data_IF_595787487138
#
_entry.id   IF_595787487138
#
_cell.length_a   1.000
_cell.length_b   1.000
_cell.length_c   1.000
_cell.angle_alpha   90.00
_cell.angle_beta   90.00
_cell.angle_gamma   90.00
#
_symmetry.space_group_name_H-M   'P 1'
#
loop_
_entity.id
_entity.type
_entity.pdbx_description
1 polymer ?
#
# COMPACT_ATOMS: atom_id res chain seq x y z
N UNK A 1 -18.40 -20.29 -85.86
CA UNK A 1 -19.30 -19.28 -85.27
C UNK A 1 -18.30 -19.23 -83.92
N UNK A 2 -18.02 -17.67 -83.99
CA UNK A 2 -16.90 -17.04 -82.87
C UNK A 2 -17.47 -17.28 -81.78
N UNK A 3 -16.58 -18.27 -80.30
CA UNK A 3 -17.01 -18.94 -79.17
C UNK A 3 -18.04 -20.40 -79.15
N UNK A 4 -17.77 -21.09 -80.24
CA UNK A 4 -18.48 -22.09 -80.67
C UNK A 4 -17.39 -23.21 -80.86
N UNK A 5 -17.34 -24.24 -80.81
CA UNK A 5 -16.90 -25.87 -80.92
C UNK A 5 -17.44 -26.48 -81.47
N UNK A 6 -17.11 -27.02 -82.94
CA UNK A 6 -18.23 -27.86 -83.65
C UNK A 6 -17.40 -29.18 -83.91
N UNK A 7 -18.50 -30.34 -83.69
CA UNK A 7 -17.90 -31.66 -83.62
C UNK A 7 -19.25 -32.45 -84.38
N UNK A 8 -18.22 -33.79 -85.26
CA UNK A 8 -19.08 -33.98 -86.33
C UNK A 8 -18.83 -35.36 -86.06
N UNK A 9 -20.34 -36.22 -86.12
CA UNK A 9 -20.50 -37.47 -86.16
C UNK A 9 -21.86 -38.28 -87.02
N UNK A 10 -20.98 -38.62 -88.14
CA UNK A 10 -21.65 -39.09 -88.82
C UNK A 10 -22.67 -37.60 -89.73
N UNK A 11 -24.04 -37.69 -89.81
CA UNK A 11 -25.17 -36.62 -89.70
C UNK A 11 -25.11 -35.58 -89.16
N UNK A 12 -24.88 -35.77 -87.62
CA UNK A 12 -25.05 -34.90 -86.71
C UNK A 12 -23.77 -33.85 -86.12
N UNK A 13 -24.53 -32.91 -86.04
CA UNK A 13 -23.63 -31.59 -85.55
C UNK A 13 -23.74 -31.04 -84.51
N UNK A 14 -23.05 -31.37 -83.77
CA UNK A 14 -23.06 -30.77 -82.42
C UNK A 14 -22.04 -29.42 -82.18
N UNK A 15 -22.80 -28.38 -81.88
CA UNK A 15 -21.86 -27.10 -81.80
C UNK A 15 -22.05 -26.85 -79.91
N UNK A 16 -20.90 -26.41 -79.21
CA UNK A 16 -20.83 -26.22 -77.74
C UNK A 16 -20.27 -25.04 -77.72
N UNK A 17 -20.84 -24.20 -77.00
CA UNK A 17 -20.47 -23.05 -77.04
C UNK A 17 -18.92 -22.92 -75.61
N UNK A 18 -17.70 -22.48 -76.58
CA UNK A 18 -16.63 -22.48 -75.76
C UNK A 18 -16.25 -20.76 -75.92
N UNK A 19 -16.02 -20.03 -74.37
CA UNK A 19 -15.72 -19.20 -73.50
C UNK A 19 -14.89 -19.21 -72.56
N UNK A 20 -13.68 -18.53 -72.66
CA UNK A 20 -12.47 -18.61 -71.48
C UNK A 20 -12.95 -17.09 -70.39
N UNK A 21 -12.74 -17.40 -69.10
CA UNK A 21 -12.77 -16.61 -68.53
C UNK A 21 -11.81 -16.50 -67.29
N UNK A 22 -11.05 -15.02 -66.96
CA UNK A 22 -10.61 -15.32 -65.71
C UNK A 22 -11.56 -14.53 -64.50
N UNK A 23 -10.81 -16.20 -62.84
CA UNK A 23 -11.26 -15.74 -61.89
C UNK A 23 -10.51 -14.82 -61.29
N UNK A 24 -10.69 -13.56 -60.69
CA UNK A 24 -9.68 -12.98 -59.82
C UNK A 24 -10.10 -12.69 -58.72
N UNK A 25 -9.81 -12.55 -57.75
CA UNK A 25 -9.94 -11.63 -56.00
C UNK A 25 -8.61 -10.90 -55.70
N UNK A 26 -9.15 -10.23 -54.45
CA UNK A 26 -8.48 -10.11 -53.42
C UNK A 26 -7.65 -10.47 -52.06
N UNK A 27 -6.89 -10.43 -51.30
CA UNK A 27 -7.08 -10.83 -50.63
C UNK A 27 -6.97 -9.39 -48.92
N UNK A 28 -7.44 -9.42 -47.99
CA UNK A 28 -7.63 -8.16 -47.35
C UNK A 28 -7.51 -9.31 -46.38
N UNK A 29 -6.56 -8.40 -45.31
CA UNK A 29 -6.00 -8.82 -43.44
C UNK A 29 -7.02 -7.73 -42.50
N UNK A 30 -7.84 -8.41 -42.02
CA UNK A 30 -7.99 -7.78 -40.60
C UNK A 30 -7.34 -8.14 -39.34
N UNK A 31 -6.01 -7.69 -39.28
CA UNK A 31 -5.22 -8.16 -38.28
C UNK A 31 -4.22 -6.69 -37.64
N UNK A 32 -5.08 -5.65 -37.57
CA UNK A 32 -3.97 -4.55 -37.41
C UNK A 32 -2.89 -4.11 -37.40
N UNK A 33 -2.54 -4.48 -38.65
CA UNK A 33 -0.57 -4.79 -39.79
C UNK A 33 -0.15 -5.49 -38.05
N UNK A 34 -0.17 -7.20 -38.26
CA UNK A 34 0.04 -8.50 -37.31
C UNK A 34 1.93 -8.30 -37.91
N UNK A 35 2.22 -8.39 -37.08
CA UNK A 35 4.18 -8.29 -37.13
C UNK A 35 4.46 -10.11 -37.78
N UNK A 36 3.75 -10.59 -37.08
CA UNK A 36 3.62 -12.32 -37.60
C UNK A 36 2.76 -12.98 -38.56
N UNK A 37 2.22 -11.53 -39.78
CA UNK A 37 1.45 -11.94 -40.72
C UNK A 37 2.27 -13.25 -41.51
N UNK A 38 1.59 -14.02 -42.08
CA UNK A 38 2.16 -15.79 -43.33
C UNK A 38 3.00 -14.48 -44.31
N UNK A 39 4.12 -14.51 -45.10
CA UNK A 39 4.64 -14.04 -46.31
C UNK A 39 3.43 -14.20 -47.70
N UNK A 40 3.47 -15.39 -47.62
CA UNK A 40 2.33 -16.16 -48.85
C UNK A 40 0.62 -16.48 -47.67
N UNK A 41 -0.19 -16.77 -49.05
CA UNK A 41 -1.27 -17.44 -48.71
C UNK A 41 -1.48 -18.51 -50.07
N UNK A 42 -2.69 -19.64 -49.76
CA UNK A 42 -2.66 -20.36 -50.96
C UNK A 42 -4.46 -20.81 -51.22
N UNK A 43 -4.67 -20.09 -52.20
CA UNK A 43 -5.89 -20.11 -52.61
C UNK A 43 -6.09 -21.13 -53.71
N UNK A 44 -6.98 -22.02 -53.19
CA UNK A 44 -7.47 -22.99 -54.35
C UNK A 44 -8.62 -22.44 -55.28
N UNK A 45 -8.56 -22.59 -56.71
CA UNK A 45 -10.04 -22.26 -57.33
C UNK A 45 -10.43 -23.77 -57.50
N UNK A 46 -11.89 -23.46 -57.08
CA UNK A 46 -13.09 -24.95 -57.11
C UNK A 46 -13.63 -24.83 -58.13
N UNK A 47 -13.85 -25.58 -59.20
CA UNK A 47 -15.15 -26.02 -60.23
C UNK A 47 -15.55 -27.17 -60.35
N UNK A 48 -17.06 -26.49 -60.09
CA UNK A 48 -17.80 -27.34 -59.41
C UNK A 48 -18.12 -28.29 -58.07
N UNK A 49 -17.21 -27.64 -57.09
CA UNK A 49 -16.53 -28.55 -55.78
C UNK A 49 -15.70 -28.87 -55.79
N UNK A 50 -14.78 -29.17 -57.02
CA UNK A 50 -13.37 -29.95 -57.07
C UNK A 50 -12.20 -28.76 -57.51
N UNK A 51 -11.10 -29.04 -56.71
CA UNK A 51 -10.26 -28.07 -56.74
C UNK A 51 -9.46 -28.14 -58.23
N UNK A 52 -9.11 -27.31 -59.34
CA UNK A 52 -8.62 -27.08 -60.68
C UNK A 52 -7.45 -26.68 -60.57
N UNK A 53 -7.30 -26.16 -59.60
CA UNK A 53 -6.05 -25.18 -59.62
C UNK A 53 -5.65 -24.31 -58.21
N UNK A 54 -4.32 -23.75 -57.94
CA UNK A 54 -3.95 -23.37 -57.16
C UNK A 54 -3.10 -21.99 -56.65
N UNK A 55 -3.50 -20.89 -56.38
CA UNK A 55 -2.79 -19.58 -56.32
C UNK A 55 -1.92 -19.01 -55.49
N UNK A 56 -0.47 -19.02 -54.83
CA UNK A 56 0.26 -18.17 -54.05
C UNK A 56 -0.29 -16.54 -54.24
N UNK A 57 -0.83 -15.71 -53.36
CA UNK A 57 -0.99 -14.73 -52.92
C UNK A 57 0.00 -14.05 -51.92
N UNK A 58 0.94 -12.95 -52.45
CA UNK A 58 1.76 -12.65 -51.21
C UNK A 58 1.72 -10.85 -51.13
N UNK A 59 2.30 -9.88 -50.71
CA UNK A 59 2.94 -8.91 -50.60
C UNK A 59 3.16 -8.05 -52.16
N UNK A 60 4.18 -9.02 -52.44
CA UNK A 60 4.57 -8.76 -54.13
C UNK A 60 3.77 -8.33 -54.85
N UNK A 61 2.44 -9.40 -55.18
CA UNK A 61 1.44 -9.24 -55.96
C UNK A 61 0.33 -8.56 -55.37
N UNK A 62 0.48 -7.49 -54.42
CA UNK A 62 -0.14 -6.75 -53.92
C UNK A 62 -1.59 -7.86 -52.72
N UNK A 63 -1.47 -8.73 -52.76
CA UNK A 63 -2.22 -9.39 -52.09
C UNK A 63 -3.52 -9.91 -53.28
N UNK A 64 -2.69 -9.94 -54.48
CA UNK A 64 -4.07 -10.16 -55.92
C UNK A 64 -3.51 -11.47 -56.48
N UNK A 65 -4.85 -12.27 -56.89
CA UNK A 65 -4.86 -13.43 -58.06
C UNK A 65 -5.23 -13.70 -58.84
N UNK A 66 -4.99 -14.46 -59.76
CA UNK A 66 -6.11 -13.90 -60.91
C UNK A 66 -5.51 -16.01 -61.53
N UNK A 67 -6.71 -16.57 -61.72
CA UNK A 67 -6.77 -17.75 -62.41
C UNK A 67 -7.06 -17.09 -63.78
N UNK A 68 -6.37 -17.12 -64.78
CA UNK A 68 -6.48 -16.47 -66.25
C UNK A 68 -7.47 -17.95 -67.38
N UNK A 69 -7.68 -17.94 -68.14
CA UNK A 69 -7.93 -19.08 -69.54
C UNK A 69 -8.86 -20.01 -68.86
N UNK A 70 -9.82 -19.86 -67.86
CA UNK A 70 -10.39 -20.89 -67.43
C UNK A 70 -11.35 -21.03 -68.13
N UNK A 71 -11.88 -22.39 -68.59
CA UNK A 71 -13.09 -22.87 -69.58
C UNK A 71 -14.42 -22.03 -68.53
N UNK A 72 -15.26 -21.59 -69.34
CA UNK A 72 -16.40 -21.24 -68.77
C UNK A 72 -17.88 -22.13 -68.98
N UNK A 73 -17.99 -23.46 -69.94
CA UNK A 73 -18.42 -24.58 -70.27
C UNK A 73 -18.12 -25.41 -69.96
N UNK A 74 -18.64 -26.38 -69.79
CA UNK A 74 -18.36 -28.13 -70.10
C UNK A 74 -18.90 -28.48 -71.53
N UNK A 75 -18.65 -29.59 -72.09
CA UNK A 75 -18.22 -30.30 -73.24
C UNK A 75 -19.87 -30.45 -73.50
N UNK A 76 -20.71 -30.09 -72.89
CA UNK A 76 -22.39 -30.27 -73.10
C UNK A 76 -22.74 -28.76 -73.08
N UNK A 77 -22.13 -28.13 -73.02
CA UNK A 77 -22.51 -26.53 -73.35
C UNK A 77 -23.18 -25.91 -71.35
N UNK A 78 -23.22 -26.75 -70.39
CA UNK A 78 -23.48 -26.44 -69.29
C UNK A 78 -22.66 -25.13 -68.69
N UNK A 79 -22.83 -24.22 -67.71
CA UNK A 79 -21.63 -23.14 -67.11
C UNK A 79 -21.17 -23.79 -66.02
N UNK A 80 -19.89 -23.99 -65.84
CA UNK A 80 -19.32 -24.07 -64.94
C UNK A 80 -19.22 -23.23 -63.47
N UNK A 81 -19.26 -23.59 -62.56
CA UNK A 81 -19.72 -22.72 -61.04
C UNK A 81 -18.01 -22.73 -60.49
N UNK A 82 -17.53 -21.42 -60.80
CA UNK A 82 -16.37 -21.26 -59.60
C UNK A 82 -16.23 -21.01 -58.88
N UNK A 83 -15.31 -21.75 -57.54
CA UNK A 83 -15.33 -20.53 -56.00
C UNK A 83 -14.11 -20.86 -55.90
N UNK A 84 -13.54 -19.70 -54.80
CA UNK A 84 -12.19 -19.78 -54.42
C UNK A 84 -12.56 -20.12 -52.96
N UNK A 85 -11.29 -21.19 -52.18
CA UNK A 85 -11.11 -21.84 -51.43
C UNK A 85 -9.68 -21.35 -50.42
N UNK A 86 -9.43 -20.70 -49.46
CA UNK A 86 -8.31 -20.21 -49.01
C UNK A 86 -7.32 -21.51 -48.42
N UNK A 87 -6.62 -22.15 -48.20
CA UNK A 87 -6.02 -23.37 -47.60
C UNK A 87 -6.16 -22.44 -45.88
N UNK A 88 -5.65 -23.54 -45.08
CA UNK A 88 -5.56 -22.97 -43.84
C UNK A 88 -4.89 -22.07 -43.39
N UNK A 89 -4.74 -21.04 -42.95
CA UNK A 89 -3.83 -20.12 -41.72
C UNK A 89 -3.77 -19.75 -40.41
N UNK A 90 -2.79 -20.03 -39.42
CA UNK A 90 -2.75 -20.31 -37.78
C UNK A 90 -2.94 -18.79 -37.91
N UNK A 91 -3.49 -19.13 -37.08
CA UNK A 91 -4.82 -17.93 -36.10
C UNK A 91 -5.02 -16.92 -37.23
N UNK A 92 -5.36 -17.43 -37.82
CA UNK A 92 -6.52 -16.56 -38.81
C UNK A 92 -8.06 -17.33 -38.92
N UNK A 93 -8.77 -16.50 -39.00
CA UNK A 93 -10.45 -17.03 -39.65
C UNK A 93 -10.73 -16.74 -40.96
N UNK A 94 -10.67 -17.62 -42.44
CA UNK A 94 -11.14 -16.80 -43.21
C UNK A 94 -12.08 -16.91 -43.81
N UNK A 95 -12.80 -15.72 -44.22
CA UNK A 95 -14.08 -15.15 -44.93
C UNK A 95 -14.33 -14.98 -46.50
N UNK A 96 -14.70 -15.80 -47.25
CA UNK A 96 -15.00 -15.31 -48.67
C UNK A 96 -16.01 -14.51 -48.97
N UNK A 97 -15.91 -13.99 -49.87
CA UNK A 97 -17.21 -13.11 -50.09
C UNK A 97 -17.11 -12.81 -51.80
N UNK A 98 -17.78 -13.81 -52.76
CA UNK A 98 -17.09 -14.06 -54.05
C UNK A 98 -15.99 -14.66 -54.18
N UNK A 99 -15.04 -13.68 -55.09
CA UNK A 99 -13.88 -14.09 -55.17
C UNK A 99 -12.60 -13.67 -54.10
N UNK A 100 -13.51 -12.39 -53.27
CA UNK A 100 -12.60 -11.81 -52.44
C UNK A 100 -12.13 -12.76 -51.01
N UNK A 101 -11.09 -12.85 -50.13
CA UNK A 101 -10.79 -13.51 -49.30
C UNK A 101 -10.42 -12.15 -48.09
N UNK A 102 -11.10 -12.35 -46.71
CA UNK A 102 -10.51 -11.82 -45.84
C UNK A 102 -10.16 -12.40 -44.42
N UNK A 103 -8.95 -12.38 -43.97
CA UNK A 103 -8.62 -13.28 -43.10
C UNK A 103 -8.38 -11.92 -41.94
N UNK A 104 -9.58 -12.51 -40.51
CA UNK A 104 -8.95 -12.12 -39.40
C UNK A 104 -8.53 -12.85 -38.22
N UNK A 105 -7.99 -11.72 -37.52
CA UNK A 105 -6.71 -12.71 -36.78
C UNK A 105 -7.51 -13.13 -35.51
N UNK A 106 -7.46 -14.24 -35.12
CA UNK A 106 -8.03 -15.03 -33.85
C UNK A 106 -7.05 -15.95 -32.80
N UNK A 107 -7.86 -15.93 -31.58
CA UNK A 107 -6.70 -16.71 -30.72
C UNK A 107 -7.65 -16.48 -29.14
N UNK A 108 -7.62 -17.13 -28.34
CA UNK A 108 -7.44 -17.53 -26.80
C UNK A 108 -6.37 -16.52 -26.06
N UNK A 109 -6.56 -16.73 -25.01
CA UNK A 109 -5.84 -16.09 -23.86
C UNK A 109 -6.64 -16.19 -22.69
N UNK A 110 -5.90 -16.56 -21.33
CA UNK A 110 -6.64 -16.25 -19.95
C UNK A 110 -6.18 -15.09 -19.33
N UNK A 111 -6.97 -15.27 -18.31
CA UNK A 111 -6.43 -14.35 -16.97
C UNK A 111 -6.42 -14.83 -15.74
N UNK A 112 -5.35 -15.13 -15.43
CA UNK A 112 -4.83 -15.29 -14.10
C UNK A 112 -4.12 -14.65 -13.08
N UNK A 113 -4.92 -14.45 -11.91
CA UNK A 113 -4.17 -13.96 -10.50
C UNK A 113 -4.16 -14.71 -9.25
N UNK A 114 -3.89 -13.88 -8.63
CA UNK A 114 -3.64 -14.68 -7.01
C UNK A 114 -4.49 -13.13 -6.24
N UNK A 115 -4.98 -13.38 -5.26
CA UNK A 115 -5.54 -12.70 -3.83
C UNK A 115 -4.19 -12.66 -2.82
N UNK A 116 -3.79 -11.86 -2.83
CA UNK A 116 -2.85 -11.49 -0.94
C UNK A 116 -3.45 -10.57 -0.04
N UNK A 117 -3.91 -10.84 1.36
CA UNK A 117 -3.99 -10.28 2.52
C UNK A 117 -2.79 -9.82 3.08
N UNK A 118 -3.13 -8.52 2.91
CA UNK A 118 -2.12 -7.62 4.35
C UNK A 118 -3.07 -6.80 4.99
N UNK A 119 -3.17 -8.08 6.25
CA UNK A 119 -4.04 -7.62 7.80
C UNK A 119 -3.69 -8.29 8.93
N UNK A 120 -2.40 -9.03 9.04
CA UNK A 120 -1.90 -9.32 10.22
C UNK A 120 -3.41 -10.56 10.34
N UNK A 121 -3.25 -11.19 9.37
CA UNK A 121 -4.13 -12.54 9.98
C UNK A 121 -5.60 -12.52 10.39
N UNK A 122 -6.70 -11.28 10.10
CA UNK A 122 -7.24 -10.26 10.50
C UNK A 122 -8.66 -11.80 10.68
N UNK A 123 -9.21 -11.99 12.14
CA UNK A 123 -10.41 -13.17 12.00
C UNK A 123 -11.61 -12.12 11.34
N UNK A 124 -11.28 -10.93 11.27
CA UNK A 124 -12.88 -10.41 10.57
C UNK A 124 -12.52 -9.87 8.99
N UNK A 125 -11.49 -10.86 8.03
CA UNK A 125 -11.49 -11.08 6.77
C UNK A 125 -12.75 -11.86 6.61
N UNK A 126 -13.52 -11.17 4.96
CA UNK A 126 -14.33 -11.69 4.15
C UNK A 126 -14.05 -13.07 4.02
N UNK A 127 -14.85 -14.47 4.04
CA UNK A 127 -14.69 -15.36 3.58
C UNK A 127 -14.74 -15.29 2.06
N UNK A 128 -15.16 -14.63 1.02
CA UNK A 128 -15.44 -14.33 -0.47
C UNK A 128 -15.53 -13.08 -0.90
N UNK A 129 -14.92 -12.56 -1.67
CA UNK A 129 -14.45 -11.49 -2.70
C UNK A 129 -15.25 -11.72 -4.03
N UNK A 130 -15.46 -10.63 -4.70
CA UNK A 130 -15.81 -10.51 -6.42
C UNK A 130 -14.36 -9.94 -6.99
N UNK A 131 -13.90 -10.30 -8.01
CA UNK A 131 -12.94 -9.87 -8.89
C UNK A 131 -13.69 -9.86 -10.20
N UNK A 132 -13.76 -8.80 -10.95
CA UNK A 132 -14.06 -8.33 -11.95
C UNK A 132 -13.08 -8.22 -13.39
N UNK A 133 -13.68 -9.58 -14.27
CA UNK A 133 -12.88 -9.30 -15.97
C UNK A 133 -13.48 -7.92 -16.30
N UNK A 134 -12.03 -7.05 -16.83
CA UNK A 134 -12.62 -6.01 -17.40
C UNK A 134 -11.50 -5.89 -19.29
N UNK A 135 -12.57 -6.04 -19.96
CA UNK A 135 -12.12 -5.98 -21.64
C UNK A 135 -12.14 -4.67 -22.03
N UNK A 136 -11.41 -4.41 -22.21
CA UNK A 136 -11.26 -2.66 -23.16
C UNK A 136 -12.29 -1.69 -21.98
N UNK A 137 -11.47 -2.02 -20.77
CA UNK A 137 -12.26 -1.11 -19.54
C UNK A 137 -14.49 -1.32 -19.23
N UNK A 138 -14.54 -2.49 -19.80
CA UNK A 138 -16.16 -2.72 -19.75
C UNK A 138 -16.00 -4.35 -18.88
N UNK A 139 -16.52 -4.15 -17.94
CA UNK A 139 -16.91 -5.23 -17.13
C UNK A 139 -17.33 -6.80 -18.18
N UNK A 140 -17.33 -7.91 -18.28
CA UNK A 140 -17.21 -8.72 -18.76
C UNK A 140 -17.80 -9.92 -18.49
N UNK A 141 -16.94 -10.23 -17.31
CA UNK A 141 -17.24 -11.63 -16.16
C UNK A 141 -17.33 -11.48 -14.70
N UNK A 142 -17.19 -11.90 -14.05
CA UNK A 142 -17.16 -11.65 -12.48
C UNK A 142 -16.65 -13.18 -11.60
N UNK A 143 -15.78 -13.19 -10.98
CA UNK A 143 -15.59 -13.92 -10.22
C UNK A 143 -15.50 -14.45 -8.42
N UNK A 144 -16.34 -14.88 -7.92
CA UNK A 144 -16.30 -15.43 -6.63
C UNK A 144 -15.00 -16.20 -6.43
N UNK A 145 -14.02 -15.32 -5.28
CA UNK A 145 -12.55 -16.15 -5.01
C UNK A 145 -12.61 -16.24 -3.27
N UNK A 146 -12.51 -17.32 -2.73
CA UNK A 146 -12.34 -17.81 -1.81
C UNK A 146 -11.07 -18.64 -1.06
N UNK A 147 -11.02 -19.02 0.65
CA UNK A 147 -10.00 -19.24 0.67
C UNK A 147 -10.06 -20.80 0.14
N UNK A 148 -10.84 -21.47 -0.28
CA UNK A 148 -11.12 -23.05 -0.49
C UNK A 148 -9.98 -22.80 -2.18
N UNK A 149 -10.73 -21.86 -2.65
CA UNK A 149 -9.40 -22.06 -4.19
C UNK A 149 -8.09 -21.47 -3.88
N UNK A 150 -7.74 -21.38 -2.62
CA UNK A 150 -6.70 -20.80 -2.42
C UNK A 150 -5.89 -19.42 -2.70
N UNK A 151 -7.18 -18.46 -2.68
CA UNK A 151 -7.08 -17.02 -3.19
C UNK A 151 -6.79 -16.59 -4.71
N UNK A 152 -6.66 -17.77 -5.50
CA UNK A 152 -6.70 -17.79 -6.66
C UNK A 152 -7.97 -17.94 -7.89
N UNK A 153 -7.67 -16.72 -8.11
CA UNK A 153 -8.72 -17.04 -9.86
C UNK A 153 -8.05 -17.06 -10.80
N UNK A 154 -8.91 -17.78 -11.91
CA UNK A 154 -7.92 -17.93 -14.10
C UNK A 154 -10.00 -17.54 -14.43
N UNK A 155 -9.54 -16.24 -15.43
CA UNK A 155 -10.81 -16.21 -16.67
C UNK A 155 -10.12 -17.45 -17.38
N UNK A 156 -11.02 -18.36 -18.23
CA UNK A 156 -10.25 -19.23 -19.05
C UNK A 156 -11.22 -18.65 -21.14
N UNK A 157 -10.52 -18.92 -21.89
CA UNK A 157 -11.30 -18.46 -23.50
C UNK A 157 -11.40 -17.62 -23.66
N UNK A 158 -10.78 -16.43 -23.21
CA UNK A 158 -10.81 -15.02 -23.63
C UNK A 158 -10.48 -14.81 -24.73
N UNK A 159 -11.33 -14.32 -25.56
CA UNK A 159 -11.25 -13.71 -26.74
C UNK A 159 -9.62 -12.85 -27.12
N UNK A 160 -8.29 -12.75 -27.93
CA UNK A 160 -7.53 -11.90 -27.69
C UNK A 160 -7.62 -11.09 -28.72
N UNK A 161 -8.45 -10.91 -29.82
CA UNK A 161 -8.59 -9.82 -30.62
C UNK A 161 -10.38 -9.62 -30.93
N UNK A 162 -10.70 -8.72 -31.36
CA UNK A 162 -11.62 -8.20 -31.79
C UNK A 162 -11.72 -8.69 -33.16
N UNK A 163 -13.28 -8.17 -33.61
CA UNK A 163 -13.33 -8.33 -35.39
C UNK A 163 -12.69 -7.38 -36.03
N UNK A 164 -11.82 -7.12 -35.86
CA UNK A 164 -11.04 -6.22 -36.84
C UNK A 164 -9.56 -6.99 -36.67
N UNK A 165 -9.34 -7.44 -35.29
CA UNK A 165 -8.10 -8.34 -35.25
C UNK A 165 -7.07 -7.34 -34.65
N UNK A 166 -7.80 -6.19 -33.58
CA UNK A 166 -7.58 -5.24 -32.78
C UNK A 166 -7.03 -6.42 -31.39
N UNK A 167 -5.63 -6.79 -30.67
CA UNK A 167 -6.02 -6.96 -29.53
C UNK A 167 -6.65 -6.18 -28.22
N UNK A 168 -7.85 -7.16 -27.38
CA UNK A 168 -8.26 -6.99 -26.25
C UNK A 168 -7.13 -6.26 -25.48
N UNK A 169 -7.08 -5.79 -24.71
CA UNK A 169 -6.94 -5.21 -23.31
C UNK A 169 -7.68 -6.04 -22.10
N UNK A 170 -7.12 -6.76 -21.40
CA UNK A 170 -7.57 -7.52 -19.79
C UNK A 170 -6.89 -6.88 -18.65
N UNK A 171 -8.24 -6.30 -18.10
CA UNK A 171 -7.60 -5.88 -16.68
C UNK A 171 -8.55 -6.28 -15.36
N UNK A 172 -8.27 -6.33 -14.28
CA UNK A 172 -9.07 -6.95 -13.02
C UNK A 172 -9.34 -5.81 -12.24
N UNK A 173 -10.51 -6.15 -12.08
CA UNK A 173 -10.86 -5.12 -10.84
C UNK A 173 -11.82 -6.15 -9.05
N UNK A 174 -10.98 -5.26 -7.74
CA UNK A 174 -12.12 -6.42 -7.24
C UNK A 174 -13.14 -5.45 -6.59
N UNK A 175 -14.23 -5.63 -6.20
CA UNK A 175 -15.31 -4.89 -5.73
C UNK A 175 -15.12 -4.14 -4.37
N UNK A 176 -15.51 -3.39 -4.24
CA UNK A 176 -14.73 -2.94 -2.33
C UNK A 176 -15.23 -3.86 -1.39
N UNK A 177 -14.11 -3.95 -1.01
CA UNK A 177 -14.78 -4.08 0.94
C UNK A 177 -14.16 -3.24 1.90
N UNK A 178 -15.17 -3.19 2.62
CA UNK A 178 -15.28 -2.35 3.79
C UNK A 178 -14.31 -2.49 4.84
N UNK A 179 -13.35 -1.33 5.32
CA UNK A 179 -11.84 -2.08 5.79
C UNK A 179 -10.67 -2.16 5.11
N UNK A 180 -10.59 -2.45 3.86
CA UNK A 180 -9.66 -2.61 2.94
C UNK A 180 -9.59 -1.65 1.88
N UNK A 181 -7.79 -1.70 1.57
CA UNK A 181 -7.68 -0.48 0.41
C UNK A 181 -7.03 -2.17 -0.92
N UNK A 182 -7.72 -1.62 -1.85
CA UNK A 182 -7.05 -2.47 -3.22
C UNK A 182 -6.16 -2.18 -3.79
N UNK A 183 -4.67 -3.26 -3.91
CA UNK A 183 -3.82 -2.70 -5.26
C UNK A 183 -3.91 -3.86 -6.19
N UNK A 184 -3.88 -3.40 -7.49
CA UNK A 184 -3.30 -4.45 -8.60
C UNK A 184 -2.42 -4.26 -9.37
N UNK A 185 -1.82 -5.12 -9.54
CA UNK A 185 -0.22 -5.44 -10.32
C UNK A 185 -0.13 -6.44 -10.94
N UNK A 186 -0.77 -6.42 -12.01
CA UNK A 186 -0.76 -6.71 -13.44
C UNK A 186 -2.43 -7.66 -13.09
N UNK A 187 -2.33 -9.20 -12.60
CA UNK A 187 -3.64 -9.59 -12.15
C UNK A 187 -3.62 -10.04 -11.11
N UNK A 188 -2.79 -9.38 -10.31
CA UNK A 188 -2.72 -9.90 -8.25
C UNK A 188 -3.17 -8.92 -8.11
N UNK A 189 -4.13 -9.56 -7.18
CA UNK A 189 -4.67 -7.91 -6.00
C UNK A 189 -4.14 -8.43 -5.08
N UNK A 190 -3.61 -7.58 -4.32
CA UNK A 190 -3.54 -7.43 -2.41
C UNK A 190 -4.55 -6.74 -1.87
N UNK A 191 -5.00 -6.58 -0.89
CA UNK A 191 -5.50 -5.68 -0.13
C UNK A 191 -4.88 -5.67 1.31
N UNK A 192 -5.07 -4.32 2.06
CA UNK A 192 -4.10 -3.63 2.94
C UNK A 192 -5.31 -3.39 4.13
N UNK A 193 -5.14 -3.94 5.06
CA UNK A 193 -6.41 -3.61 5.93
C UNK A 193 -5.85 -2.03 6.73
N UNK A 194 -7.05 -1.16 6.59
CA UNK A 194 -6.90 0.12 6.66
C UNK A 194 -7.83 0.46 7.84
N UNK A 195 -7.56 1.55 8.81
CA UNK A 195 -8.72 2.17 9.13
C UNK A 195 -8.24 3.05 10.45
N UNK A 196 -8.89 4.12 11.08
CA UNK A 196 -8.64 5.20 11.71
C UNK A 196 -9.15 4.63 13.40
N UNK A 197 -8.46 5.03 14.56
CA UNK A 197 -9.06 5.00 16.08
C UNK A 197 -8.65 6.19 16.69
N UNK A 198 -8.85 6.55 18.01
CA UNK A 198 -8.21 7.54 18.57
C UNK A 198 -8.29 6.89 19.98
N UNK A 199 -7.34 7.40 20.66
CA UNK A 199 -6.89 7.24 21.88
C UNK A 199 -6.90 8.35 23.01
N UNK A 200 -8.31 8.31 24.01
CA UNK A 200 -8.55 8.93 24.75
C UNK A 200 -8.32 8.55 26.41
N UNK A 201 -8.45 9.69 27.00
CA UNK A 201 -7.81 9.50 28.85
C UNK A 201 -8.40 10.91 29.44
N UNK A 202 -8.19 10.63 30.77
CA UNK A 202 -8.25 11.31 31.66
C UNK A 202 -7.38 11.53 32.39
N UNK A 203 -7.12 12.32 33.39
CA UNK A 203 -5.90 13.26 34.42
C UNK A 203 -6.72 13.42 35.64
N UNK A 204 -6.15 12.15 36.76
CA UNK A 204 -6.82 12.53 37.96
C UNK A 204 -5.35 12.64 38.79
N UNK A 205 -5.47 13.88 39.81
CA UNK A 205 -5.06 13.99 41.01
C UNK A 205 -5.31 14.02 42.07
N UNK A 206 -4.41 12.82 43.14
CA UNK A 206 -4.04 12.46 44.38
C UNK A 206 -3.82 13.33 45.30
N UNK A 207 -3.89 14.36 45.43
CA UNK A 207 -2.88 15.40 46.32
C UNK A 207 -3.70 16.61 47.21
N UNK A 208 -5.08 15.79 47.44
CA UNK A 208 -5.84 16.60 48.74
C UNK A 208 -6.34 18.12 47.98
N UNK A 209 -6.05 18.55 46.21
CA UNK A 209 -6.14 19.66 45.91
C UNK A 209 -5.00 20.81 46.59
N UNK A 210 -3.71 20.19 46.30
CA UNK A 210 -2.17 21.02 46.86
C UNK A 210 -2.45 21.96 45.95
N UNK A 211 -1.77 23.23 46.84
CA UNK A 211 -1.82 25.10 46.26
C UNK A 211 -0.74 24.77 44.87
N UNK A 212 0.40 24.10 45.15
CA UNK A 212 1.41 23.96 44.37
C UNK A 212 1.43 22.95 43.09
N UNK A 213 0.09 22.43 43.19
CA UNK A 213 -0.38 21.59 41.70
C UNK A 213 0.07 22.52 40.33
N UNK A 214 0.51 21.79 39.50
CA UNK A 214 1.13 22.60 37.85
C UNK A 214 -0.01 23.11 37.15
N UNK A 215 -0.11 23.61 36.78
CA UNK A 215 -1.48 24.67 35.67
C UNK A 215 -1.35 23.31 34.53
N UNK A 216 -0.44 22.84 33.86
CA UNK A 216 -0.41 21.62 32.55
C UNK A 216 0.23 20.58 33.32
N UNK A 217 0.25 19.55 31.99
CA UNK A 217 1.05 18.05 32.50
C UNK A 217 1.25 17.96 30.59
N UNK A 218 2.52 16.84 30.44
CA UNK A 218 2.27 16.90 29.10
C UNK A 218 2.35 15.57 28.79
N UNK A 219 1.45 15.17 28.15
CA UNK A 219 0.99 13.29 27.54
C UNK A 219 1.44 12.67 26.46
N UNK A 220 2.59 12.20 26.29
CA UNK A 220 3.33 11.59 25.01
C UNK A 220 2.00 10.50 24.84
N UNK A 221 1.46 10.37 22.99
CA UNK A 221 1.37 9.67 22.65
C UNK A 221 2.45 8.67 22.26
N UNK A 222 2.47 6.87 22.35
CA UNK A 222 3.53 6.75 21.75
C UNK A 222 2.72 5.70 20.77
N UNK A 223 3.48 5.11 19.62
CA UNK A 223 2.80 4.32 18.36
C UNK A 223 4.06 3.28 18.49
N UNK A 224 4.12 2.15 19.22
CA UNK A 224 4.65 0.59 19.01
C UNK A 224 6.31 1.59 19.87
N UNK A 225 5.82 2.08 20.78
CA UNK A 225 6.37 2.18 22.03
C UNK A 225 7.45 3.81 21.29
N UNK A 226 7.21 4.40 20.07
CA UNK A 226 8.13 5.34 20.05
C UNK A 226 7.06 6.83 20.34
N UNK A 227 7.67 7.90 20.46
CA UNK A 227 6.80 9.00 20.94
C UNK A 227 6.16 9.42 19.42
N UNK A 228 4.96 9.71 19.30
CA UNK A 228 4.48 10.61 17.99
C UNK A 228 3.94 11.69 17.75
N UNK A 229 3.44 12.29 19.09
CA UNK A 229 2.50 13.04 19.28
C UNK A 229 2.38 13.42 21.12
N UNK A 230 2.46 14.76 21.41
CA UNK A 230 2.41 14.91 22.37
C UNK A 230 1.03 16.37 23.11
N UNK A 231 0.63 16.06 23.63
CA UNK A 231 -0.37 16.92 24.44
C UNK A 231 -0.39 17.50 25.30
N UNK A 232 -0.91 18.99 25.67
CA UNK A 232 -0.97 19.85 26.95
C UNK A 232 -2.12 19.72 27.36
N UNK A 233 -2.27 19.22 28.58
CA UNK A 233 -3.69 18.35 29.47
C UNK A 233 -3.88 20.05 30.68
N UNK A 234 -4.86 20.87 30.53
CA UNK A 234 -4.53 21.47 31.89
C UNK A 234 -6.28 21.19 32.44
N UNK A 235 -6.31 22.70 33.51
CA UNK A 235 -7.90 22.36 34.19
C UNK A 235 -8.70 23.13 32.95
N UNK A 236 -8.23 23.79 32.11
CA UNK A 236 -9.47 24.02 31.53
C UNK A 236 -9.35 23.49 29.76
N UNK A 237 -9.02 21.72 29.91
CA UNK A 237 -9.56 20.83 29.38
C UNK A 237 -10.25 19.83 30.37
N UNK A 238 -10.90 20.57 31.30
CA UNK A 238 -11.00 19.41 32.36
C UNK A 238 -10.26 18.04 32.74
N UNK A 239 -8.70 18.36 32.41
CA UNK A 239 -8.05 17.61 33.04
C UNK A 239 -8.39 16.16 31.93
N UNK A 240 -8.75 16.38 30.79
CA UNK A 240 -9.08 14.96 29.44
C UNK A 240 -8.31 15.90 28.51
N UNK A 241 -7.96 14.76 27.76
CA UNK A 241 -6.86 14.62 26.17
C UNK A 241 -7.56 13.37 25.43
N UNK A 242 -7.42 14.06 23.95
CA UNK A 242 -8.05 12.99 22.97
C UNK A 242 -6.96 13.25 21.77
N UNK A 243 -6.67 12.37 21.14
CA UNK A 243 -5.62 11.94 20.42
C UNK A 243 -6.20 11.09 19.53
N UNK A 244 -6.90 12.11 17.92
CA UNK A 244 -7.58 11.65 16.90
C UNK A 244 -7.15 11.23 15.58
N UNK A 245 -7.78 10.84 14.94
CA UNK A 245 -7.55 10.64 13.10
C UNK A 245 -6.20 9.56 13.49
N UNK A 246 -5.93 8.95 14.25
CA UNK A 246 -4.71 7.97 14.38
C UNK A 246 -5.10 6.66 13.44
N UNK A 247 -4.07 6.43 12.40
CA UNK A 247 -4.23 4.98 11.67
C UNK A 247 -3.75 3.64 12.84
N UNK A 248 -4.95 3.20 12.09
CA UNK A 248 -5.13 1.79 13.33
C UNK A 248 -4.09 0.77 12.57
N UNK A 249 -3.86 0.82 11.42
CA UNK A 249 -2.62 -0.18 11.00
C UNK A 249 -1.83 0.14 10.16
N UNK A 250 -0.62 -0.21 10.28
CA UNK A 250 0.45 -0.09 9.09
C UNK A 250 0.66 -0.41 7.79
N UNK A 251 1.61 0.05 6.97
CA UNK A 251 1.65 -0.27 5.31
C UNK A 251 1.19 -2.14 5.11
N UNK A 252 1.48 -2.99 6.33
CA UNK A 252 1.27 -4.64 6.19
C UNK A 252 0.14 -4.61 6.45
N UNK A 253 -0.69 -3.82 6.86
CA UNK A 253 -1.88 -4.14 7.36
C UNK A 253 -1.92 -4.32 9.13
N UNK A 254 -0.84 -4.59 9.23
CA UNK A 254 -0.94 -4.98 11.23
C UNK A 254 -1.45 -3.99 12.39
N UNK A 255 -1.61 -3.82 13.22
CA UNK A 255 -2.23 -2.98 14.12
C UNK A 255 -0.91 -2.46 14.90
N UNK A 256 -1.48 -1.13 14.68
CA UNK A 256 -0.36 -0.34 15.51
C UNK A 256 -1.23 -0.54 17.23
N UNK A 257 0.08 -0.62 18.39
CA UNK A 257 -0.18 -0.39 19.79
C UNK A 257 0.05 1.28 19.74
N UNK A 258 -1.33 1.74 20.07
CA UNK A 258 -0.75 3.03 20.96
C UNK A 258 -0.68 2.59 22.51
N UNK A 259 0.09 3.55 23.12
CA UNK A 259 -0.03 3.62 24.43
C UNK A 259 0.12 5.30 25.38
N UNK A 260 -0.41 5.80 26.55
CA UNK A 260 0.38 6.96 26.81
C UNK A 260 1.43 7.08 27.61
N UNK A 261 2.21 8.28 27.90
CA UNK A 261 3.30 8.35 28.96
C UNK A 261 3.34 9.75 29.24
N UNK A 262 3.08 10.16 30.65
CA UNK A 262 2.93 11.61 30.88
C UNK A 262 4.43 11.60 31.19
N UNK A 263 4.97 13.24 30.92
CA UNK A 263 6.21 13.53 31.16
C UNK A 263 6.41 13.79 32.83
N UNK A 264 7.71 13.56 33.56
CA UNK A 264 7.88 13.60 34.91
C UNK A 264 7.34 14.74 35.26
N UNK A 265 6.37 14.89 35.97
CA UNK A 265 6.13 16.19 37.17
C UNK A 265 7.10 16.02 38.49
N UNK A 266 7.31 17.06 38.84
CA UNK A 266 8.06 17.33 40.29
C UNK A 266 7.41 17.18 41.16
N UNK A 267 7.50 16.25 42.25
CA UNK A 267 6.90 16.06 43.22
C UNK A 267 5.86 15.41 43.44
N UNK A 268 5.42 14.59 42.13
CA UNK A 268 4.37 13.58 41.48
C UNK A 268 5.01 12.32 41.00
N UNK A 269 4.55 11.16 41.98
CA UNK A 269 4.21 9.78 41.14
C UNK A 269 3.14 9.59 39.89
N UNK A 270 3.70 9.07 38.79
CA UNK A 270 2.65 9.00 37.89
C UNK A 270 2.01 7.76 37.65
N UNK A 271 0.93 7.42 37.91
CA UNK A 271 0.54 5.76 37.68
C UNK A 271 -0.45 6.16 36.29
N UNK A 272 -0.30 5.20 35.18
CA UNK A 272 -1.04 4.69 33.70
C UNK A 272 -2.20 3.73 34.18
N UNK A 273 -3.09 3.62 33.94
CA UNK A 273 -4.15 2.43 33.98
C UNK A 273 -4.93 2.58 32.98
N UNK A 274 -4.23 1.77 31.63
CA UNK A 274 -4.99 1.76 30.33
C UNK A 274 -4.71 3.13 29.79
N UNK A 275 -5.49 4.18 29.50
CA UNK A 275 -4.99 5.41 29.17
C UNK A 275 -5.17 6.56 30.34
N UNK A 276 -5.99 6.17 30.90
CA UNK A 276 -6.01 7.23 32.19
C UNK A 276 -4.97 7.40 33.23
N UNK A 277 -4.43 8.95 33.25
CA UNK A 277 -3.09 8.63 34.07
C UNK A 277 -3.79 9.34 35.68
N UNK A 278 -3.15 8.99 36.79
CA UNK A 278 -3.18 8.94 38.22
C UNK A 278 -1.84 9.78 38.66
N UNK A 279 -1.70 11.06 38.75
CA UNK A 279 -0.74 11.46 39.84
C UNK A 279 -1.06 11.68 41.95
N UNK A 280 -0.08 10.93 41.99
CA UNK A 280 -0.07 11.29 43.64
C UNK A 280 1.07 11.69 44.25
N UNK A 281 0.40 12.73 44.88
CA UNK A 281 1.82 13.54 45.53
C UNK A 281 2.45 12.52 46.54
N UNK A 282 3.46 12.79 46.28
CA UNK A 282 4.80 12.16 47.42
C UNK A 282 4.83 13.17 48.09
N UNK A 283 4.94 12.60 49.73
CA UNK A 283 4.89 13.84 50.80
C UNK A 283 6.12 14.78 50.35
N UNK A 284 6.67 15.94 51.18
CA UNK A 284 7.39 16.96 51.29
C UNK A 284 7.76 17.14 52.29
N UNK A 285 9.16 17.25 52.22
CA UNK A 285 10.13 17.75 53.09
C UNK A 285 11.03 18.77 52.94
N UNK A 286 11.58 19.52 54.06
CA UNK A 286 12.66 19.90 53.96
C UNK A 286 13.89 20.15 54.55
N UNK A 287 14.98 20.83 54.21
CA UNK A 287 16.14 20.41 54.76
C UNK A 287 16.82 22.29 54.85
N UNK A 288 16.71 22.39 56.16
CA UNK A 288 17.68 23.58 56.86
C UNK A 288 18.31 23.89 57.64
N UNK A 289 19.42 24.48 57.69
CA UNK A 289 20.58 24.56 58.69
C UNK A 289 21.16 25.57 58.70
N UNK A 290 22.10 25.78 59.48
CA UNK A 290 22.80 26.87 60.00
C UNK A 290 24.58 26.60 59.69
N UNK A 291 25.33 27.74 59.35
CA UNK A 291 26.51 27.29 59.32
C UNK A 291 26.99 28.61 60.31
N UNK A 292 28.12 28.20 61.32
CA UNK A 292 28.86 28.42 62.22
C UNK A 292 30.37 28.39 61.82
N UNK A 293 30.69 29.26 61.86
CA UNK A 293 32.35 29.69 61.97
C UNK A 293 32.98 29.57 63.61
N UNK A 294 34.20 29.38 63.98
CA UNK A 294 35.24 28.75 64.85
C UNK A 294 36.22 29.15 64.86
N UNK A 295 36.03 30.41 64.50
CA UNK A 295 37.36 30.82 64.00
C UNK A 295 37.74 31.90 64.64
N UNK A 296 37.64 32.13 65.88
CA UNK A 296 38.10 33.11 66.83
C UNK A 296 37.36 34.83 66.42
N UNK A 297 37.23 35.00 65.14
CA UNK A 297 36.48 35.94 64.53
C UNK A 297 37.56 37.15 63.39
N UNK A 298 38.14 35.82 62.58
CA UNK A 298 39.24 36.09 62.02
C UNK A 298 38.51 37.29 60.76
N UNK A 299 39.36 38.39 60.09
CA UNK A 299 39.71 39.36 59.20
C UNK A 299 39.53 38.37 57.93
N UNK A 300 39.65 37.33 57.63
CA UNK A 300 39.98 36.68 56.19
C UNK A 300 38.69 35.62 55.87
N UNK A 301 37.74 35.82 56.71
CA UNK A 301 36.25 35.05 56.83
C UNK A 301 35.66 35.26 55.19
N UNK A 302 35.81 33.97 54.16
CA UNK A 302 35.04 34.78 53.02
C UNK A 302 33.52 35.38 53.14
N UNK A 303 32.85 36.02 52.05
CA UNK A 303 31.65 36.87 52.18
C UNK A 303 30.84 35.88 51.95
N UNK A 304 30.96 34.54 51.11
CA UNK A 304 29.70 33.86 51.31
C UNK A 304 30.63 32.27 50.95
N UNK A 305 29.27 31.21 50.98
CA UNK A 305 29.75 30.06 50.40
C UNK A 305 28.83 28.97 49.98
N UNK A 306 29.23 28.05 49.39
CA UNK A 306 28.40 26.84 48.72
C UNK A 306 28.43 26.14 49.31
N UNK A 307 26.88 25.46 49.40
CA UNK A 307 26.35 24.58 50.13
C UNK A 307 25.46 23.81 48.76
N UNK A 308 25.82 22.35 48.60
CA UNK A 308 25.30 21.57 47.98
C UNK A 308 24.24 20.71 48.99
N UNK A 309 23.08 20.48 48.38
CA UNK A 309 22.26 19.72 48.83
C UNK A 309 22.06 18.05 48.03
N UNK A 310 22.21 17.05 48.54
CA UNK A 310 22.31 15.84 48.10
C UNK A 310 21.07 14.84 48.36
N UNK A 311 20.47 14.28 47.62
CA UNK A 311 19.77 13.30 47.65
C UNK A 311 20.04 12.10 47.22
N UNK A 312 20.39 10.85 48.15
CA UNK A 312 20.92 9.67 47.63
C UNK A 312 22.22 9.85 47.21
N UNK A 313 22.71 10.97 47.55
CA UNK A 313 24.31 10.70 47.44
C UNK A 313 24.51 11.79 45.86
N UNK A 314 23.52 12.40 45.06
CA UNK A 314 23.76 13.03 44.41
C UNK A 314 23.27 14.22 44.28
N UNK A 315 24.23 15.38 44.14
CA UNK A 315 23.91 16.75 43.95
C UNK A 315 22.50 16.82 43.28
N UNK A 316 21.43 18.06 43.84
CA UNK A 316 20.20 18.57 42.95
C UNK A 316 20.10 19.42 42.90
N UNK A 317 20.68 20.40 44.15
CA UNK A 317 20.81 21.99 43.98
C UNK A 317 21.98 22.45 44.84
N UNK A 318 22.24 24.27 44.69
CA UNK A 318 23.54 24.47 45.66
C UNK A 318 22.70 25.66 45.50
N UNK A 319 22.95 25.83 46.83
CA UNK A 319 22.80 27.55 47.65
C UNK A 319 23.55 28.15 48.38
N UNK A 320 23.93 29.68 47.96
CA UNK A 320 25.06 30.09 48.24
C UNK A 320 24.32 31.13 50.06
N UNK A 321 25.24 30.77 50.66
CA UNK A 321 25.03 31.29 52.07
C UNK A 321 25.92 32.56 52.59
N UNK A 322 25.53 33.28 53.30
CA UNK A 322 26.52 34.38 53.46
C UNK A 322 25.77 35.05 54.57
N UNK A 323 26.69 36.33 55.16
CA UNK A 323 26.24 37.19 56.35
C UNK A 323 24.57 37.87 56.08
N UNK A 324 24.64 37.99 54.38
CA UNK A 324 23.27 38.77 54.52
C UNK A 324 22.15 37.77 55.05
N UNK A 325 22.32 36.09 54.89
CA UNK A 325 21.36 35.43 54.83
C UNK A 325 21.22 34.87 56.73
N UNK A 326 22.17 35.37 57.33
CA UNK A 326 22.47 35.15 59.01
C UNK A 326 22.91 33.90 58.90
N UNK A 327 23.84 33.25 57.66
CA UNK A 327 24.29 31.69 57.49
C UNK A 327 23.64 30.83 57.99
N UNK A 328 22.54 31.47 57.38
CA UNK A 328 21.08 30.48 57.18
C UNK A 328 21.02 29.62 56.06
N UNK A 329 20.20 28.32 55.44
CA UNK A 329 20.13 28.30 54.46
C UNK A 329 18.94 26.93 54.76
N UNK A 330 17.88 27.19 53.54
CA UNK A 330 16.97 26.21 53.21
C UNK A 330 16.60 25.84 51.68
N UNK A 331 16.51 24.36 51.91
CA UNK A 331 15.68 23.47 50.35
C UNK A 331 14.57 23.38 50.59
N UNK A 332 13.12 23.75 50.09
CA UNK A 332 11.99 23.67 50.38
C UNK A 332 11.87 22.88 49.36
N UNK A 333 10.27 21.91 49.36
CA UNK A 333 9.98 21.54 47.84
C UNK A 333 10.49 19.86 47.71
N UNK A 334 11.04 19.47 48.78
CA UNK A 334 11.73 18.11 48.41
C UNK A 334 11.03 17.30 49.10
N UNK A 335 10.78 16.04 47.67
CA UNK A 335 10.03 15.00 47.91
C UNK A 335 10.69 13.98 49.09
N UNK A 336 9.77 13.52 49.91
CA UNK A 336 10.07 13.15 50.98
C UNK A 336 10.18 10.91 50.79
N UNK A 337 9.63 10.93 49.29
CA UNK A 337 9.61 9.53 49.12
C UNK A 337 9.80 9.42 47.79
N UNK A 338 10.52 8.31 47.58
CA UNK A 338 10.39 7.97 45.82
C UNK A 338 8.87 7.33 45.76
N UNK A 339 8.85 7.28 44.40
CA UNK A 339 8.13 6.14 43.52
C UNK A 339 7.58 4.75 44.17
N UNK A 340 8.28 4.44 44.70
CA UNK A 340 8.47 2.74 45.53
C UNK A 340 7.83 2.90 46.77
N UNK A 341 8.25 4.55 47.14
CA UNK A 341 7.24 4.71 48.81
C UNK A 341 8.52 4.27 49.84
N UNK A 342 9.91 4.49 49.23
CA UNK A 342 11.20 4.57 50.13
C UNK A 342 11.90 5.79 50.50
N UNK A 343 11.97 6.40 51.74
CA UNK A 343 12.34 7.69 51.88
C UNK A 343 13.89 7.98 51.36
N UNK A 344 13.45 9.18 50.79
CA UNK A 344 14.80 9.68 50.30
C UNK A 344 15.55 10.22 51.55
N UNK A 345 17.08 10.20 51.32
CA UNK A 345 17.71 10.38 52.24
C UNK A 345 18.46 11.82 51.70
N UNK A 346 18.58 12.94 52.60
CA UNK A 346 19.19 14.06 52.10
C UNK A 346 19.98 14.00 53.12
N UNK A 347 21.21 14.84 52.42
CA UNK A 347 22.16 15.43 53.02
C UNK A 347 23.45 17.13 52.28
N UNK A 348 23.99 17.86 53.21
CA UNK A 348 24.23 18.67 53.21
C UNK A 348 25.59 18.33 52.65
N UNK A 349 26.65 19.52 51.63
CA UNK A 349 28.11 19.58 51.76
C UNK A 349 28.03 20.95 51.53
N UNK A 350 29.40 21.13 52.44
CA UNK A 350 29.73 23.01 51.99
C UNK A 350 31.22 22.54 50.84
N UNK A 351 30.93 23.26 49.97
CA UNK A 351 31.86 22.84 48.84
C UNK A 351 33.31 23.71 49.53
N UNK A 352 34.79 23.19 49.54
CA UNK A 352 36.06 23.65 49.90
C UNK A 352 35.83 24.98 50.33
N UNK A 353 36.30 25.28 50.75
CA UNK A 353 36.44 26.84 51.71
C UNK A 353 38.17 26.89 52.19
N UNK A 354 39.08 27.64 51.17
CA UNK A 354 40.29 27.57 51.26
C UNK A 354 40.63 28.02 53.19
N UNK A 355 41.33 27.44 53.87
CA UNK A 355 42.35 26.92 55.00
C UNK A 355 40.88 26.95 55.95
N UNK A 356 40.18 26.27 55.96
CA UNK A 356 38.82 25.80 56.69
C UNK A 356 38.68 24.14 56.45
N UNK A 357 38.29 23.56 57.43
CA UNK A 357 38.24 22.56 57.65
C UNK A 357 36.47 22.12 58.05
N UNK A 358 35.68 21.66 57.01
CA UNK A 358 33.98 21.57 57.26
C UNK A 358 33.76 20.28 58.39
N UNK A 359 32.95 20.40 59.06
CA UNK A 359 32.52 19.24 59.74
C UNK A 359 30.71 19.15 59.57
N UNK A 360 29.97 18.64 59.55
CA UNK A 360 28.42 18.31 59.04
C UNK A 360 27.96 17.29 60.05
N UNK A 361 26.85 17.89 61.10
CA UNK A 361 26.46 17.51 61.87
C UNK A 361 24.58 17.84 61.83
N UNK A 362 23.80 16.78 61.39
CA UNK A 362 22.73 16.24 60.59
C UNK A 362 22.33 17.59 59.43
N UNK A 363 22.18 19.51 59.86
CA UNK A 363 22.27 20.22 58.09
C UNK A 363 23.16 21.00 58.82
N UNK A 364 23.20 20.96 59.88
CA UNK A 364 24.39 22.30 60.58
C UNK A 364 26.07 22.00 60.29
N UNK A 365 26.43 23.44 59.56
CA UNK A 365 27.60 22.71 59.14
C UNK A 365 28.80 23.91 60.30
N UNK A 366 29.72 23.65 60.40
CA UNK A 366 30.98 24.08 61.24
C UNK A 366 32.25 24.55 60.35
N UNK A 367 32.94 25.47 60.13
CA UNK A 367 34.62 25.77 59.60
C UNK A 367 34.89 25.55 61.15
N UNK A 368 35.98 25.10 61.40
CA UNK A 368 37.38 25.01 62.09
C UNK A 368 38.67 25.75 61.80
#
# INVERSE_FOLDING_TARGET
MDGYKSEVQGYDITNTKVAKLTVEGTKTWNDNNATDRPSSIKVDLLQNGKVVDTKEATAATNWKYAFADVEAYDANGVAYKYEVKEQPVAGYQSDVHGYDITNTKVGETKVEGTKTWKDGNATSRPTTIKVDLLQNGKVVDTKEVTAATEWKYTFEKLQAYDANGVAYKYEVKEQPIAGYEPKVNGYDITNTKVGQTKVEGTKTWKDDNAKDRPEMIKVDLLQNGKVVDTKEVTAATEWKYTFENLKAYDAEGKAYKYEIKEQAVPGYESKVSGTDITNTKVGETKVEGTKTWKDGNVKNRPEMIKIDLLQNGKVIATQEVSKASEWKYVFTDLAAYDTEGNAYKYEVKEQPVDGYKSEVQGYDITNT
#
